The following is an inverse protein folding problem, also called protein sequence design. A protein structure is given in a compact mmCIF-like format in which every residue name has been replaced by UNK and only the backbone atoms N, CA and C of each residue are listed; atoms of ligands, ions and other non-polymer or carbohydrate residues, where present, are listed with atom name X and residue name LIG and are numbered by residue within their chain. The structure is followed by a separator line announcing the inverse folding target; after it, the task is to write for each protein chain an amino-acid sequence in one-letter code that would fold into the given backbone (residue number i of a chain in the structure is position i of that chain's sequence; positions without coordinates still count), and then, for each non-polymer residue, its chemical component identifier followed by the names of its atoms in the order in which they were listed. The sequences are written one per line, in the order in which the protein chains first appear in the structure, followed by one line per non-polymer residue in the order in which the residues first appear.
data_IF_419132109679
#
_entry.id   IF_419132109679
#
_cell.length_a   1.000
_cell.length_b   1.000
_cell.length_c   1.000
_cell.angle_alpha   90.00
_cell.angle_beta   90.00
_cell.angle_gamma   90.00
#
_symmetry.space_group_name_H-M   'P 1'
#
loop_
_entity.id
_entity.type
_entity.pdbx_description
1 polymer ?
#
# COMPACT_ATOMS: atom_id res chain seq x y z
N UNK A 1 22.85 17.67 36.65
CA UNK A 1 22.81 16.22 35.65
C UNK A 1 21.64 15.79 36.28
N UNK A 2 20.74 15.72 35.29
CA UNK A 2 19.95 14.90 35.48
C UNK A 2 19.54 13.16 35.03
N UNK A 3 19.88 12.90 36.34
CA UNK A 3 20.33 11.05 35.81
C UNK A 3 18.75 10.54 35.33
N UNK A 4 19.03 10.10 34.00
CA UNK A 4 17.71 9.67 33.74
C UNK A 4 18.05 7.91 33.88
N UNK A 5 16.75 7.95 34.94
CA UNK A 5 16.80 6.37 34.98
C UNK A 5 16.24 5.14 33.93
N UNK A 6 16.90 3.96 33.26
CA UNK A 6 16.58 3.42 32.61
C UNK A 6 15.33 2.78 32.58
N UNK A 7 14.81 2.75 31.73
CA UNK A 7 13.04 2.12 31.49
C UNK A 7 13.25 0.69 31.74
N UNK A 8 12.56 -0.12 32.80
CA UNK A 8 12.84 -0.96 32.72
C UNK A 8 11.65 -1.44 31.49
N UNK A 9 11.74 -2.87 30.96
CA UNK A 9 11.11 -3.23 30.21
C UNK A 9 9.90 -4.29 30.68
N UNK A 10 9.45 -4.06 31.57
CA UNK A 10 8.19 -4.15 31.83
C UNK A 10 7.23 -2.22 31.50
N UNK A 11 8.04 -1.40 32.25
CA UNK A 11 7.54 0.04 31.77
C UNK A 11 7.69 -0.15 29.96
N UNK A 12 8.70 -0.16 29.56
CA UNK A 12 9.24 -0.82 28.35
C UNK A 12 7.40 -1.05 27.28
N UNK A 13 6.97 -2.45 28.06
CA UNK A 13 5.52 -2.99 27.48
C UNK A 13 4.36 -2.26 27.64
N UNK A 14 4.50 -0.88 28.99
CA UNK A 14 3.21 -0.55 28.90
C UNK A 14 3.02 0.78 28.41
N UNK A 15 4.26 1.81 28.03
CA UNK A 15 4.03 2.05 27.02
C UNK A 15 3.62 1.66 25.59
N UNK A 16 3.81 0.52 25.28
CA UNK A 16 3.18 0.21 23.58
C UNK A 16 1.84 -0.83 23.94
N UNK A 17 1.47 -1.34 25.20
CA UNK A 17 0.15 -2.16 24.81
C UNK A 17 -1.05 -1.23 25.04
N UNK A 18 -1.78 -1.74 24.90
CA UNK A 18 -3.10 -0.72 24.81
C UNK A 18 -3.66 -1.51 25.89
N UNK A 19 -4.02 -0.85 27.21
CA UNK A 19 -5.09 -1.45 28.42
C UNK A 19 -6.40 -1.60 27.76
N UNK A 20 -6.99 -2.42 27.75
CA UNK A 20 -8.57 -2.72 27.68
C UNK A 20 -8.85 -3.18 26.28
N UNK A 21 -7.93 -3.10 25.12
CA UNK A 21 -8.12 -3.48 23.81
C UNK A 21 -8.32 -4.83 23.60
N UNK A 22 -10.06 -5.07 23.52
CA UNK A 22 -9.54 -6.66 22.64
C UNK A 22 -9.27 -6.72 21.12
N UNK A 23 -9.67 -8.11 21.41
CA UNK A 23 -8.35 -8.66 19.73
C UNK A 23 -9.56 -8.62 18.51
N UNK A 24 -9.17 -8.05 18.12
CA UNK A 24 -10.06 -7.69 16.48
C UNK A 24 -10.71 -8.68 15.78
N UNK A 25 -10.21 -9.99 15.65
CA UNK A 25 -10.21 -11.13 15.72
C UNK A 25 -11.36 -12.02 16.39
N UNK A 26 -10.66 -12.43 17.18
CA UNK A 26 -11.78 -13.50 18.33
C UNK A 26 -12.05 -12.39 19.91
N UNK A 27 -12.44 -11.06 19.97
CA UNK A 27 -12.24 -10.20 21.06
C UNK A 27 -11.68 -10.54 22.21
N UNK A 28 -10.74 -11.66 22.59
CA UNK A 28 -9.88 -11.87 23.70
C UNK A 28 -9.20 -10.81 24.06
N UNK A 29 -8.56 -10.73 25.38
CA UNK A 29 -7.54 -9.65 25.47
C UNK A 29 -6.39 -9.64 24.92
N UNK A 30 -5.80 -8.64 24.06
CA UNK A 30 -4.76 -8.24 23.30
C UNK A 30 -3.58 -8.64 24.35
N UNK A 31 -2.72 -9.32 23.74
CA UNK A 31 -1.01 -9.82 24.50
C UNK A 31 -0.63 -8.84 23.24
N UNK A 32 0.01 -8.11 22.62
CA UNK A 32 0.71 -7.20 22.60
C UNK A 32 1.11 -7.31 20.95
N UNK A 33 0.30 -8.46 20.11
CA UNK A 33 0.39 -8.57 18.78
C UNK A 33 -0.34 -7.18 18.18
N UNK A 34 0.26 -6.34 17.08
CA UNK A 34 -0.36 -5.24 16.34
C UNK A 34 -0.47 -5.20 15.01
N UNK A 35 -1.23 -4.29 14.39
CA UNK A 35 -1.04 -4.57 13.08
C UNK A 35 -1.17 -2.85 12.63
N UNK A 36 -0.18 -2.17 11.40
CA UNK A 36 -0.77 -0.99 10.91
C UNK A 36 -1.16 -0.87 9.61
N UNK A 37 -2.56 -0.21 9.66
CA UNK A 37 -2.61 -0.12 8.46
C UNK A 37 -2.20 1.11 7.47
N UNK A 38 -1.47 0.78 6.53
CA UNK A 38 -0.27 1.64 6.01
C UNK A 38 -1.24 2.81 4.95
N UNK A 39 -2.41 2.87 5.07
CA UNK A 39 -3.28 4.18 4.38
C UNK A 39 -3.44 5.22 5.42
N UNK A 40 -3.68 4.30 6.72
CA UNK A 40 -4.00 5.69 7.99
C UNK A 40 -2.45 5.90 8.33
N UNK A 41 -2.76 7.65 7.97
CA UNK A 41 -1.18 8.50 7.75
C UNK A 41 -1.04 8.38 9.38
N UNK A 42 0.22 7.95 10.02
CA UNK A 42 0.95 7.59 11.18
C UNK A 42 0.35 9.16 12.14
N UNK A 43 -0.34 8.84 13.32
CA UNK A 43 -1.33 9.97 13.01
C UNK A 43 -0.28 11.06 14.20
N UNK A 44 -0.09 12.30 13.75
CA UNK A 44 0.32 12.89 14.49
C UNK A 44 0.05 13.02 16.27
N UNK A 45 0.85 13.27 16.79
CA UNK A 45 0.85 13.05 18.54
C UNK A 45 -0.25 13.90 18.55
N UNK A 46 -1.38 13.89 19.76
CA UNK A 46 -2.44 14.71 20.28
C UNK A 46 -1.67 15.75 20.73
N UNK A 47 -2.16 17.18 20.64
CA UNK A 47 -1.45 18.34 20.82
C UNK A 47 -0.96 18.63 22.62
N UNK A 48 -1.67 17.67 23.54
CA UNK A 48 -1.50 17.37 24.69
C UNK A 48 -0.22 16.72 25.12
N UNK A 49 0.49 15.86 24.51
CA UNK A 49 1.65 15.11 24.26
C UNK A 49 2.77 15.71 24.97
N UNK A 50 3.51 15.76 25.73
CA UNK A 50 5.19 15.93 26.58
C UNK A 50 5.74 15.47 25.33
N UNK A 51 5.28 13.85 24.63
CA UNK A 51 6.37 13.82 23.90
C UNK A 51 6.31 14.01 22.69
N UNK A 52 5.88 15.09 22.25
CA UNK A 52 6.00 15.34 20.98
C UNK A 52 6.63 15.55 19.89
N UNK A 53 8.00 16.04 20.92
CA UNK A 53 8.87 16.65 20.37
C UNK A 53 10.31 15.41 20.58
N UNK A 54 10.11 14.41 21.25
CA UNK A 54 10.92 13.42 21.26
C UNK A 54 10.90 12.36 19.83
N UNK A 55 12.15 11.95 18.85
CA UNK A 55 12.24 10.94 18.20
C UNK A 55 11.90 9.43 18.62
N UNK A 56 10.89 9.40 19.92
CA UNK A 56 10.97 7.94 20.22
C UNK A 56 9.44 8.12 19.72
N UNK A 57 8.74 9.13 19.35
CA UNK A 57 6.83 8.70 18.68
C UNK A 57 7.15 7.42 17.95
N UNK A 58 6.57 6.03 18.42
CA UNK A 58 6.42 5.13 17.28
C UNK A 58 4.61 5.15 16.93
N UNK A 59 4.12 5.38 15.80
CA UNK A 59 3.06 4.70 15.39
C UNK A 59 2.52 3.78 16.20
N UNK A 60 0.88 4.18 16.84
CA UNK A 60 0.67 2.96 17.13
C UNK A 60 -0.06 1.87 16.13
N UNK A 61 0.03 0.64 16.57
CA UNK A 61 -0.67 -0.19 15.67
C UNK A 61 -2.35 0.45 15.94
N UNK A 62 -2.97 -0.06 14.41
CA UNK A 62 -4.21 0.59 14.32
C UNK A 62 -5.20 -0.64 14.96
N UNK A 63 -4.76 -2.18 14.96
CA UNK A 63 -5.42 -2.80 15.30
C UNK A 63 -4.61 -3.80 16.32
N UNK A 64 -5.31 -4.30 17.34
CA UNK A 64 -4.38 -5.33 18.57
C UNK A 64 -5.32 -6.93 18.33
N UNK A 65 -4.24 -8.03 18.60
CA UNK A 65 -4.29 -8.98 18.48
C UNK A 65 -4.15 -10.03 19.99
N UNK A 66 -4.53 -11.08 20.00
CA UNK A 66 -4.17 -11.82 21.23
C UNK A 66 -3.03 -13.04 20.86
N UNK A 67 -2.52 -12.97 19.99
CA UNK A 67 -1.84 -13.87 19.15
C UNK A 67 -1.40 -13.76 17.56
N UNK A 68 -0.48 -14.49 17.51
CA UNK A 68 0.09 -14.81 16.18
C UNK A 68 -0.75 -15.01 15.13
N UNK A 69 -1.23 -16.07 15.16
CA UNK A 69 -2.73 -17.14 14.23
C UNK A 69 -3.60 -15.67 14.00
N UNK A 70 -3.84 -15.08 15.51
CA UNK A 70 -4.54 -13.88 14.41
C UNK A 70 -4.87 -13.06 14.35
N UNK A 71 -3.16 -12.04 14.32
CA UNK A 71 -2.32 -11.28 13.67
C UNK A 71 -2.28 -11.94 12.24
N UNK A 72 -1.94 -13.51 11.80
CA UNK A 72 -1.96 -13.85 10.47
C UNK A 72 -3.14 -13.96 9.71
N UNK A 73 -4.18 -14.20 10.07
CA UNK A 73 -5.97 -14.42 9.55
C UNK A 73 -5.88 -13.04 9.33
N UNK A 74 -5.68 -12.26 10.50
CA UNK A 74 -5.68 -10.46 10.17
C UNK A 74 -5.25 -9.86 9.01
N UNK A 75 -4.24 -10.69 8.43
CA UNK A 75 -2.94 -10.12 7.86
C UNK A 75 -3.81 -10.41 6.34
N UNK A 76 -4.13 -11.53 6.46
CA UNK A 76 -4.29 -12.11 5.08
C UNK A 76 -5.75 -11.79 4.62
N UNK A 77 -6.64 -11.21 5.18
CA UNK A 77 -8.14 -10.35 4.91
C UNK A 77 -7.43 -8.97 4.58
N UNK A 78 -6.81 -8.59 5.43
CA UNK A 78 -6.25 -7.35 5.07
C UNK A 78 -5.77 -7.27 4.10
N UNK A 79 -4.58 -7.85 3.45
CA UNK A 79 -3.99 -8.33 2.08
C UNK A 79 -5.22 -8.17 1.25
N UNK A 80 -5.88 -8.90 0.90
CA UNK A 80 -7.18 -9.06 -0.08
C UNK A 80 -7.83 -7.76 -0.20
N UNK A 81 -7.99 -6.97 0.68
CA UNK A 81 -8.91 -5.45 0.82
C UNK A 81 -7.41 -4.02 0.60
N UNK A 82 -6.44 -4.64 0.68
CA UNK A 82 -5.12 -3.56 1.01
C UNK A 82 -3.92 -3.56 -0.48
N UNK A 83 -4.30 -4.70 -0.41
CA UNK A 83 -2.27 -5.00 -0.68
C UNK A 83 -2.44 -5.21 -2.94
N UNK A 84 -1.84 -4.48 -3.38
CA UNK A 84 -1.24 -4.25 -4.79
C UNK A 84 -2.73 -4.49 -5.92
N UNK A 85 -2.50 -3.83 -7.22
CA UNK A 85 -3.50 -4.16 -8.26
C UNK A 85 -3.40 -5.58 -8.31
N UNK A 86 -4.13 -6.23 -8.31
CA UNK A 86 -4.54 -7.76 -9.11
C UNK A 86 -5.11 -7.71 -9.79
N UNK A 87 -4.23 -7.47 -10.81
CA UNK A 87 -4.02 -7.29 -12.14
C UNK A 87 -4.93 -8.70 -12.71
N UNK A 88 -6.09 -8.83 -13.46
CA UNK A 88 -6.64 -9.89 -13.68
C UNK A 88 -5.88 -10.00 -14.94
N UNK A 89 -5.97 -11.63 -15.87
CA UNK A 89 -5.15 -11.74 -16.90
C UNK A 89 -5.31 -11.22 -18.27
N UNK A 90 -6.58 -10.67 -18.03
CA UNK A 90 -6.65 -9.83 -19.38
C UNK A 90 -6.25 -8.19 -19.23
N UNK A 91 -5.80 -7.56 -18.10
CA UNK A 91 -5.31 -6.62 -17.80
C UNK A 91 -3.56 -6.67 -17.95
N UNK A 92 -3.15 -7.94 -17.93
CA UNK A 92 -1.62 -8.39 -17.81
C UNK A 92 -1.17 -8.41 -19.18
N UNK A 93 -2.23 -9.28 -19.97
CA UNK A 93 -2.27 -9.03 -21.55
C UNK A 93 -2.75 -7.68 -22.06
N UNK A 94 -2.79 -7.32 -21.73
CA UNK A 94 -3.33 -5.62 -22.15
C UNK A 94 -2.11 -4.67 -21.97
N UNK A 95 -1.48 -4.87 -20.92
CA UNK A 95 -0.05 -4.21 -20.57
C UNK A 95 0.75 -4.64 -21.19
N UNK A 96 0.91 -5.88 -21.57
CA UNK A 96 2.25 -6.69 -22.27
C UNK A 96 1.66 -6.39 -23.89
N UNK A 97 0.61 -5.92 -24.15
CA UNK A 97 0.16 -5.45 -25.56
C UNK A 97 0.37 -4.07 -25.88
N UNK A 98 0.27 -3.16 -24.89
CA UNK A 98 0.76 -1.37 -24.95
C UNK A 98 2.27 -1.50 -24.38
N UNK A 99 3.39 -2.40 -24.34
CA UNK A 99 4.80 -2.31 -23.84
C UNK A 99 5.02 -1.87 -25.27
N UNK A 100 4.47 -2.22 -26.26
CA UNK A 100 5.32 -1.86 -27.87
C UNK A 100 5.22 -0.51 -28.73
N UNK A 101 3.58 0.36 -27.93
CA UNK A 101 3.52 1.35 -28.19
C UNK A 101 4.47 2.40 -27.56
N UNK A 102 4.72 2.12 -25.88
CA UNK A 102 5.18 3.02 -25.46
C UNK A 102 6.69 3.05 -25.48
N UNK A 103 7.67 1.93 -26.14
CA UNK A 103 8.44 1.43 -26.51
C UNK A 103 8.59 2.53 -27.52
N UNK A 104 7.99 2.64 -28.90
CA UNK A 104 8.15 3.81 -29.90
C UNK A 104 8.03 5.18 -29.15
N UNK A 105 7.41 5.58 -28.37
CA UNK A 105 7.46 6.57 -27.74
C UNK A 105 8.62 7.53 -26.89
N UNK A 106 9.34 6.34 -26.33
CA UNK A 106 10.55 6.36 -25.71
C UNK A 106 11.31 6.04 -26.98
N UNK A 107 11.75 5.94 -27.89
CA UNK A 107 12.37 5.93 -28.98
C UNK A 107 12.55 7.16 -29.78
N UNK A 108 11.25 7.78 -29.93
CA UNK A 108 11.42 9.19 -30.27
C UNK A 108 11.73 10.17 -28.86
N UNK A 109 11.55 10.11 -27.96
CA UNK A 109 12.13 11.10 -26.83
C UNK A 109 13.62 10.86 -26.37
N UNK A 110 14.21 9.53 -27.35
CA UNK A 110 15.55 8.98 -27.03
C UNK A 110 16.03 8.07 -25.32
N UNK A 111 15.99 7.05 -25.73
CA UNK A 111 16.44 5.89 -24.85
C UNK A 111 17.81 6.26 -23.97
N UNK A 112 18.27 7.54 -23.91
CA UNK A 112 19.50 8.06 -23.42
C UNK A 112 18.82 9.05 -22.36
N UNK A 113 17.95 9.33 -22.54
CA UNK A 113 17.43 11.00 -21.41
C UNK A 113 17.13 9.55 -20.23
N UNK A 114 17.15 10.21 -19.29
CA UNK A 114 16.47 10.02 -18.08
C UNK A 114 15.30 9.95 -17.69
N UNK A 115 14.61 9.30 -17.00
CA UNK A 115 13.33 9.48 -16.34
C UNK A 115 13.08 10.98 -16.13
N UNK A 116 14.03 11.25 -15.16
CA UNK A 116 13.96 12.57 -14.15
C UNK A 116 14.18 14.07 -15.21
N UNK A 117 14.66 13.86 -16.17
CA UNK A 117 15.70 14.55 -17.05
C UNK A 117 13.45 14.95 -18.42
N UNK A 118 13.07 13.98 -18.49
CA UNK A 118 12.23 14.31 -19.26
C UNK A 118 10.95 15.76 -19.02
N UNK A 119 10.56 16.31 -20.45
CA UNK A 119 9.57 17.20 -20.00
C UNK A 119 8.25 17.11 -19.43
N UNK A 120 7.48 17.81 -18.81
CA UNK A 120 6.12 17.58 -18.75
C UNK A 120 5.67 16.82 -20.05
N UNK A 121 5.79 17.57 -21.30
CA UNK A 121 5.04 17.11 -22.59
C UNK A 121 5.43 15.85 -22.64
N UNK A 122 6.85 15.25 -22.69
CA UNK A 122 7.21 14.36 -22.90
C UNK A 122 6.83 12.46 -22.06
N UNK A 123 6.55 13.14 -20.70
CA UNK A 123 5.67 12.76 -19.93
C UNK A 123 4.30 12.13 -19.81
N UNK A 124 3.72 13.34 -20.57
CA UNK A 124 2.33 13.40 -20.65
C UNK A 124 2.25 12.56 -21.97
N UNK A 125 3.07 12.58 -23.02
CA UNK A 125 3.07 11.66 -24.05
C UNK A 125 3.09 10.46 -23.96
N UNK A 126 3.73 10.21 -22.82
CA UNK A 126 4.27 8.49 -22.78
C UNK A 126 2.77 8.18 -21.84
N UNK A 127 2.31 8.87 -21.42
CA UNK A 127 0.91 8.31 -20.11
C UNK A 127 -0.04 8.20 -21.39
N UNK A 128 -0.32 9.04 -21.73
CA UNK A 128 -1.93 9.09 -22.68
C UNK A 128 -1.44 8.13 -23.49
N UNK A 129 -0.17 7.38 -24.50
CA UNK A 129 0.08 7.02 -25.27
C UNK A 129 -0.37 5.38 -23.61
N UNK A 130 0.51 5.27 -23.07
CA UNK A 130 0.25 3.64 -22.50
C UNK A 130 -1.33 3.94 -21.95
N UNK A 131 -2.29 4.98 -21.26
CA UNK A 131 -3.83 4.74 -20.98
C UNK A 131 -4.34 4.27 -22.25
N UNK A 132 -4.05 5.06 -23.83
CA UNK A 132 -5.08 4.81 -24.87
C UNK A 132 -4.72 3.35 -25.37
N UNK A 133 -3.30 3.09 -25.35
CA UNK A 133 -2.62 1.50 -25.82
C UNK A 133 -3.85 0.64 -24.21
N UNK A 134 -3.69 0.82 -23.56
CA UNK A 134 -4.03 -0.24 -22.41
C UNK A 134 -5.75 -0.28 -22.88
N UNK A 135 -6.22 0.51 -23.42
CA UNK A 135 -7.90 0.68 -23.29
C UNK A 135 -8.38 0.33 -24.43
N UNK A 136 -7.63 0.26 -26.04
CA UNK A 136 -7.73 -0.72 -27.19
C UNK A 136 -7.27 -1.79 -27.44
N UNK A 137 -6.04 -2.43 -26.14
CA UNK A 137 -6.37 -3.54 -25.91
C UNK A 137 -7.12 -4.53 -25.07
N UNK A 138 -7.54 -3.72 -23.90
CA UNK A 138 -8.68 -4.21 -23.48
C UNK A 138 -10.24 -4.68 -24.31
N UNK A 139 -10.17 -3.41 -24.81
CA UNK A 139 -11.46 -3.49 -25.84
C UNK A 139 -11.40 -5.09 -27.06
N UNK A 140 -10.25 -4.77 -27.31
CA UNK A 140 -10.15 -5.83 -28.19
C UNK A 140 -10.40 -7.42 -27.69
N UNK A 141 -9.83 -7.60 -26.64
CA UNK A 141 -9.93 -8.91 -25.53
C UNK A 141 -11.47 -8.84 -24.86
N UNK A 142 -12.08 -7.59 -24.85
CA UNK A 142 -13.71 -8.16 -24.58
C UNK A 142 -14.31 -8.35 -25.87
N UNK A 143 -14.48 -7.97 -27.16
CA UNK A 143 -14.54 -8.20 -28.35
C UNK A 143 -14.33 -9.58 -28.57
N UNK A 144 -12.87 -10.18 -28.30
CA UNK A 144 -12.67 -11.54 -28.95
C UNK A 144 -13.05 -12.77 -27.71
N UNK A 145 -13.72 -11.72 -26.73
CA UNK A 145 -14.43 -12.63 -25.59
C UNK A 145 -16.14 -13.10 -25.69
N UNK A 146 -16.37 -12.03 -26.37
CA UNK A 146 -18.11 -11.92 -26.70
C UNK A 146 -18.63 -12.52 -27.87
N UNK A 147 -19.30 -13.85 -27.78
CA UNK A 147 -19.42 -14.55 -29.38
C UNK A 147 -20.48 -13.06 -29.57
N UNK A 148 -20.54 -13.56 -30.95
CA UNK A 148 -21.62 -12.95 -31.72
C UNK A 148 -22.68 -13.22 -31.55
N UNK A 149 -23.82 -12.67 -30.77
CA UNK A 149 -25.26 -13.01 -30.26
C UNK A 149 -25.65 -12.81 -31.71
N UNK A 150 -26.11 -14.20 -32.49
CA UNK A 150 -27.03 -13.86 -33.67
C UNK A 150 -28.20 -13.18 -33.41
N UNK A 151 -28.89 -12.05 -33.79
CA UNK A 151 -30.05 -11.79 -34.21
C UNK A 151 -31.07 -12.43 -34.59
#
# INVERSE_FOLDING_TARGET
MTSSTPITAEERRRLWHPRGTLCAVCRQPTRGFGWRDPHRPAALPPRSSKYARTRTWRPRPSVWFCSMPCQGLWTRLARERVAMVDLTEEERAAITATMKRVALVMDEIGWQTTFADLTEAQVRALIEEAVEGFREAMADIARAQTPEVPF
#
